data_IF_319818070831
#
_entry.id   IF_319818070831
#
_cell.length_a   1.000
_cell.length_b   1.000
_cell.length_c   1.000
_cell.angle_alpha   90.00
_cell.angle_beta   90.00
_cell.angle_gamma   90.00
#
_symmetry.space_group_name_H-M   'P 1'
#
loop_
_entity.id
_entity.type
_entity.pdbx_description
1 polymer ?
#
# COMPACT_ATOMS: atom_id res chain seq x y z
N UNK A 1 -16.96 15.91 -14.91
CA UNK A 1 -16.35 15.73 -16.30
C UNK A 1 -14.79 15.86 -16.76
N UNK A 2 -14.33 16.24 -16.37
CA UNK A 2 -12.56 15.77 -16.55
C UNK A 2 -12.28 14.74 -15.79
N UNK A 3 -13.29 13.70 -14.96
CA UNK A 3 -12.33 12.74 -14.64
C UNK A 3 -12.36 11.48 -15.39
N UNK A 4 -14.02 11.92 -16.76
CA UNK A 4 -14.02 10.54 -17.42
C UNK A 4 -12.83 10.71 -18.62
N UNK A 5 -12.72 11.54 -18.89
CA UNK A 5 -11.66 11.73 -20.19
C UNK A 5 -10.03 11.34 -19.60
N UNK A 6 -9.92 11.92 -17.82
CA UNK A 6 -8.60 11.51 -18.08
C UNK A 6 -8.04 9.82 -17.70
N UNK A 7 -9.11 8.92 -17.41
CA UNK A 7 -9.11 7.46 -17.43
C UNK A 7 -9.17 6.55 -18.60
N UNK A 8 -9.92 7.59 -19.60
CA UNK A 8 -10.17 6.24 -20.96
C UNK A 8 -9.89 7.06 -22.78
N UNK A 9 -9.07 8.48 -22.10
CA UNK A 9 -8.29 8.83 -23.85
C UNK A 9 -6.86 7.77 -23.89
N UNK A 10 -7.26 7.13 -24.37
CA UNK A 10 -6.20 6.39 -24.91
C UNK A 10 -6.13 6.83 -26.46
N UNK A 11 -5.50 7.37 -26.93
CA UNK A 11 -5.26 7.61 -28.53
C UNK A 11 -4.83 6.53 -29.11
N UNK A 12 -6.10 6.12 -29.89
CA UNK A 12 -5.84 5.02 -30.62
C UNK A 12 -4.94 4.25 -31.13
N UNK A 13 -4.48 2.78 -30.76
CA UNK A 13 -4.06 1.55 -31.65
C UNK A 13 -3.90 0.42 -30.77
N UNK A 14 -3.84 0.57 -29.40
CA UNK A 14 -3.43 -1.07 -28.65
C UNK A 14 -4.54 -0.84 -27.39
N UNK A 15 -4.70 -2.52 -27.57
CA UNK A 15 -5.47 -3.06 -26.23
C UNK A 15 -4.87 -2.72 -24.76
N UNK A 16 -5.38 -1.96 -23.70
CA UNK A 16 -4.80 -1.84 -23.14
C UNK A 16 -4.60 -2.94 -22.33
N UNK A 17 -5.09 -3.81 -22.08
CA UNK A 17 -4.86 -5.47 -21.93
C UNK A 17 -3.59 -5.88 -22.03
N UNK A 18 -3.53 -5.58 -23.21
CA UNK A 18 -2.00 -5.92 -24.11
C UNK A 18 -1.10 -5.55 -23.85
N UNK A 19 -1.08 -4.31 -23.93
CA UNK A 19 -0.07 -3.17 -23.44
C UNK A 19 0.18 -3.81 -22.08
N UNK A 20 -0.81 -4.16 -21.21
CA UNK A 20 -0.32 -4.75 -19.69
C UNK A 20 0.10 -5.90 -19.46
N UNK A 21 -0.03 -6.76 -20.14
CA UNK A 21 0.51 -7.76 -20.43
C UNK A 21 2.50 -8.11 -21.20
N UNK A 22 2.48 -7.05 -22.30
CA UNK A 22 3.73 -6.85 -22.71
C UNK A 22 4.14 -6.49 -22.04
N UNK A 23 3.99 -4.79 -21.01
CA UNK A 23 5.00 -4.13 -20.66
C UNK A 23 5.13 -4.94 -18.79
N UNK A 24 4.61 -5.59 -18.39
CA UNK A 24 4.81 -6.50 -17.14
C UNK A 24 5.62 -7.68 -17.25
N UNK A 25 5.71 -7.99 -18.53
CA UNK A 25 6.24 -9.13 -19.09
C UNK A 25 7.96 -8.61 -19.34
N UNK A 26 7.88 -7.65 -19.87
CA UNK A 26 9.03 -6.89 -20.21
C UNK A 26 9.96 -6.39 -18.71
N UNK A 27 9.20 -5.63 -18.01
CA UNK A 27 9.48 -5.21 -16.24
C UNK A 27 9.70 -6.49 -15.54
N UNK A 28 9.23 -7.13 -15.68
CA UNK A 28 9.17 -8.19 -14.47
C UNK A 28 10.23 -9.39 -14.70
N UNK A 29 10.26 -9.30 -16.12
CA UNK A 29 11.74 -10.27 -16.58
C UNK A 29 12.80 -9.41 -15.94
N UNK A 30 13.04 -8.41 -15.77
CA UNK A 30 14.17 -7.75 -15.75
C UNK A 30 14.76 -7.97 -14.12
N UNK A 31 12.82 -7.69 -13.55
CA UNK A 31 13.34 -7.66 -12.15
C UNK A 31 13.76 -9.76 -11.59
N UNK A 32 13.38 -10.33 -12.38
CA UNK A 32 13.72 -11.88 -12.53
C UNK A 32 15.28 -11.49 -12.49
N UNK A 33 15.71 -11.09 -13.11
CA UNK A 33 17.55 -11.43 -13.27
C UNK A 33 18.39 -10.49 -12.96
N UNK A 34 17.30 -9.49 -11.80
CA UNK A 34 18.00 -8.81 -10.84
C UNK A 34 18.69 -9.32 -9.56
N UNK A 35 20.31 -8.96 -9.47
CA UNK A 35 20.56 -10.11 -8.47
C UNK A 35 20.81 -9.87 -7.40
N UNK A 36 19.98 -8.65 -6.65
CA UNK A 36 19.31 -8.93 -5.30
C UNK A 36 18.11 -8.71 -5.72
N UNK A 37 17.57 -10.05 -5.26
CA UNK A 37 16.31 -10.59 -5.44
C UNK A 37 14.78 -9.22 -4.48
N UNK A 38 13.91 -8.79 -5.50
CA UNK A 38 13.09 -8.10 -4.81
C UNK A 38 11.63 -9.16 -4.50
N UNK A 39 11.55 -10.06 -5.54
CA UNK A 39 10.53 -10.81 -5.46
C UNK A 39 11.15 -12.57 -5.84
N UNK A 40 10.37 -13.32 -4.82
CA UNK A 40 10.30 -14.53 -5.58
C UNK A 40 10.13 -15.17 -6.52
N UNK A 41 10.12 -16.53 -7.42
CA UNK A 41 9.79 -16.94 -8.53
C UNK A 41 8.36 -16.66 -8.66
N UNK A 42 7.62 -17.11 -7.46
CA UNK A 42 6.61 -17.39 -7.40
C UNK A 42 5.48 -15.95 -6.95
N UNK A 43 6.54 -15.33 -6.82
CA UNK A 43 6.15 -13.50 -6.44
C UNK A 43 5.95 -12.61 -7.51
N UNK A 44 7.09 -13.16 -8.36
CA UNK A 44 7.03 -12.51 -9.91
C UNK A 44 6.04 -12.94 -10.34
N UNK A 45 4.94 -13.75 -10.76
CA UNK A 45 4.22 -14.11 -11.29
C UNK A 45 2.92 -13.83 -10.18
N UNK A 46 3.19 -13.64 -9.48
CA UNK A 46 1.93 -12.88 -8.93
C UNK A 46 1.57 -11.06 -8.56
N UNK A 47 3.04 -10.87 -8.84
CA UNK A 47 2.99 -9.47 -9.70
C UNK A 47 2.95 -8.98 -10.73
N UNK A 48 3.37 -9.77 -11.80
CA UNK A 48 2.51 -9.96 -13.21
C UNK A 48 1.16 -9.66 -13.06
N UNK A 49 0.40 -10.61 -12.66
CA UNK A 49 -1.01 -11.10 -12.53
C UNK A 49 -1.29 -9.36 -11.66
N UNK A 50 -1.31 -9.12 -10.80
CA UNK A 50 -1.39 -7.80 -10.12
C UNK A 50 -1.40 -6.96 -10.92
N UNK A 51 0.16 -6.41 -11.28
CA UNK A 51 0.51 -5.09 -12.41
C UNK A 51 -0.98 -5.54 -13.56
N UNK A 52 -1.17 -6.69 -14.11
CA UNK A 52 -1.93 -6.76 -14.91
C UNK A 52 -3.36 -5.90 -15.31
N UNK A 53 -3.74 -6.74 -13.95
CA UNK A 53 -5.10 -5.95 -13.34
C UNK A 53 -5.36 -4.80 -13.08
N UNK A 54 -3.89 -4.01 -12.31
CA UNK A 54 -3.83 -2.55 -12.18
C UNK A 54 -3.64 -1.71 -13.71
N UNK A 55 -3.11 -2.24 -14.96
CA UNK A 55 -2.80 -1.21 -16.15
C UNK A 55 -4.21 -1.31 -16.38
N UNK A 56 -5.11 -2.97 -16.60
CA UNK A 56 -6.28 -2.95 -17.16
C UNK A 56 -6.98 -2.31 -16.93
N UNK A 57 -7.00 -2.00 -15.48
CA UNK A 57 -8.43 -1.22 -14.61
C UNK A 57 -7.90 0.35 -14.98
N UNK A 58 -7.26 0.29 -14.34
CA UNK A 58 -6.90 2.19 -14.00
C UNK A 58 -5.47 2.41 -15.00
N UNK A 59 -5.42 1.86 -15.32
CA UNK A 59 -4.35 2.62 -16.97
C UNK A 59 -3.50 2.60 -16.33
N UNK A 60 -2.11 3.49 -17.00
CA UNK A 60 -0.79 3.84 -16.75
C UNK A 60 -0.77 5.23 -15.28
N UNK A 61 -1.88 6.06 -14.94
CA UNK A 61 -2.12 6.26 -13.18
C UNK A 61 -1.96 5.30 -12.00
N UNK A 62 -2.70 4.11 -12.06
CA UNK A 62 -2.56 3.53 -10.97
C UNK A 62 -1.75 2.80 -10.99
N UNK A 63 -1.47 2.01 -12.08
CA UNK A 63 0.00 1.30 -12.32
C UNK A 63 1.64 2.38 -11.68
N UNK A 64 1.30 3.77 -12.06
CA UNK A 64 2.13 4.36 -11.34
C UNK A 64 2.41 4.44 -9.66
N UNK A 65 1.29 4.68 -9.54
CA UNK A 65 1.32 4.57 -7.65
C UNK A 65 1.42 3.18 -7.29
N UNK A 66 1.13 1.93 -7.83
CA UNK A 66 1.66 0.76 -7.51
C UNK A 66 3.32 0.51 -7.15
N UNK A 67 3.72 0.87 -8.44
CA UNK A 67 5.36 0.71 -9.52
C UNK A 67 5.85 1.53 -7.77
N UNK A 68 5.74 3.20 -7.52
CA UNK A 68 6.32 3.63 -6.96
C UNK A 68 6.38 3.35 -5.16
N UNK A 69 4.84 2.28 -5.12
CA UNK A 69 4.66 1.34 -3.69
C UNK A 69 6.08 0.42 -3.56
N UNK A 70 5.99 -0.28 -4.68
CA UNK A 70 6.67 -1.21 -4.47
C UNK A 70 8.21 -0.95 -4.40
N UNK A 71 8.84 -0.21 -5.19
CA UNK A 71 10.01 0.31 -5.62
C UNK A 71 10.64 1.29 -4.21
N UNK A 72 9.60 2.03 -3.44
CA UNK A 72 10.28 2.51 -2.44
C UNK A 72 10.02 1.72 -1.09
N UNK A 73 8.89 0.73 -1.48
CA UNK A 73 8.93 -0.11 0.20
C UNK A 73 9.68 -1.71 -0.06
N UNK A 74 10.27 -1.59 -0.81
CA UNK A 74 11.12 -2.29 -1.20
C UNK A 74 12.96 -2.35 -1.08
N UNK A 75 12.74 -0.27 -1.29
CA UNK A 75 14.41 0.17 -0.54
C UNK A 75 14.07 0.30 0.90
N UNK A 76 13.08 0.78 1.11
CA UNK A 76 12.37 0.52 2.70
C UNK A 76 13.01 -0.40 3.56
N UNK A 77 12.41 -1.60 2.94
CA UNK A 77 12.54 -2.90 3.85
C UNK A 77 14.34 -3.70 4.38
N UNK A 78 15.27 -2.87 2.99
CA UNK A 78 16.39 -3.49 2.63
C UNK A 78 16.89 -2.33 4.07
N UNK A 79 16.31 -1.33 4.50
CA UNK A 79 17.15 -0.17 5.27
C UNK A 79 17.94 -0.91 6.61
N UNK A 80 18.88 -0.46 6.60
CA UNK A 80 19.61 -1.18 8.02
C UNK A 80 19.85 -2.67 8.54
N UNK A 81 19.56 -3.63 6.61
CA UNK A 81 19.45 -5.01 6.75
C UNK A 81 19.99 -5.58 7.89
N UNK A 82 21.42 -5.72 7.72
CA UNK A 82 22.81 -6.11 8.11
C UNK A 82 22.63 -5.89 9.73
N UNK A 83 22.19 -4.65 10.35
CA UNK A 83 21.94 -4.92 11.98
C UNK A 83 20.40 -5.35 11.95
N UNK A 84 19.41 -5.29 11.38
CA UNK A 84 18.19 -6.02 11.61
C UNK A 84 18.51 -7.82 11.82
N UNK A 85 19.49 -8.49 10.57
CA UNK A 85 19.74 -9.86 10.43
C UNK A 85 20.45 -9.93 11.92
N UNK A 86 21.61 -9.27 12.38
CA UNK A 86 22.29 -9.81 13.71
C UNK A 86 21.26 -9.53 15.00
N UNK A 87 20.53 -8.75 15.07
CA UNK A 87 19.12 -8.56 15.78
C UNK A 87 17.86 -9.54 15.50
N UNK A 88 18.04 -10.11 14.88
CA UNK A 88 16.88 -11.32 14.81
C UNK A 88 15.62 -10.70 14.27
N UNK A 89 15.07 -9.39 14.02
CA UNK A 89 13.86 -8.66 13.28
C UNK A 89 13.67 -8.26 12.01
N UNK A 90 14.69 -8.69 10.98
CA UNK A 90 14.79 -8.76 9.69
C UNK A 90 13.46 -9.36 9.14
N UNK A 91 13.12 -8.50 7.87
CA UNK A 91 12.03 -9.09 6.62
C UNK A 91 12.57 -10.42 6.34
N UNK A 92 11.61 -11.37 6.19
CA UNK A 92 11.87 -12.68 6.03
C UNK A 92 12.54 -13.13 4.44
N UNK A 93 13.46 -13.69 4.22
CA UNK A 93 13.86 -13.74 2.65
C UNK A 93 14.84 -12.60 2.66
N UNK A 94 15.37 -11.85 2.90
CA UNK A 94 16.29 -10.99 3.04
C UNK A 94 15.64 -9.90 2.48
N UNK A 95 13.91 -9.56 2.69
CA UNK A 95 13.10 -8.62 1.81
C UNK A 95 12.72 -9.35 0.92
N UNK A 96 12.67 -10.11 0.51
CA UNK A 96 12.20 -11.07 -1.06
C UNK A 96 10.78 -11.21 -1.00
N UNK A 97 9.87 -10.35 -1.39
CA UNK A 97 8.38 -11.13 -1.76
C UNK A 97 8.04 -11.31 -2.13
N UNK A 98 7.04 -12.73 -1.70
CA UNK A 98 6.31 -13.84 -1.80
C UNK A 98 5.06 -13.18 -2.64
N UNK A 99 4.08 -14.37 -3.24
CA UNK A 99 3.01 -14.17 -3.57
C UNK A 99 1.68 -13.71 -2.18
N UNK A 100 2.22 -14.13 -0.73
CA UNK A 100 1.12 -13.76 0.14
C UNK A 100 1.95 -12.33 0.62
N UNK A 101 3.11 -11.75 0.07
CA UNK A 101 3.57 -10.31 0.37
C UNK A 101 2.61 -9.21 -0.55
N UNK A 102 2.59 -9.73 -1.77
CA UNK A 102 2.30 -8.84 -2.97
C UNK A 102 0.69 -8.86 -2.93
N UNK A 103 -0.31 -10.12 -2.31
CA UNK A 103 -1.49 -10.07 -2.31
C UNK A 103 -1.78 -9.40 -0.63
N UNK A 104 -1.10 -9.60 0.19
CA UNK A 104 -1.08 -9.00 1.86
C UNK A 104 -1.04 -7.47 1.71
N UNK A 105 -0.56 -7.05 1.01
CA UNK A 105 0.13 -5.16 0.87
C UNK A 105 -0.90 -4.99 -0.46
N UNK A 106 -1.54 -5.39 -1.44
CA UNK A 106 -2.48 -5.04 -2.53
C UNK A 106 -3.51 -5.42 -3.08
N UNK A 107 -4.44 -6.58 -1.77
CA UNK A 107 -5.48 -7.14 -2.34
C UNK A 107 -6.76 -5.85 -2.33
N UNK A 108 -6.52 -5.40 -1.43
CA UNK A 108 -7.81 -4.12 -1.13
C UNK A 108 -7.45 -2.69 -2.35
N UNK A 109 -6.15 -2.60 -2.65
CA UNK A 109 -6.32 -1.77 -4.07
C UNK A 109 -6.61 -2.56 -5.08
N UNK A 110 -6.50 -3.98 -5.65
CA UNK A 110 -6.86 -4.57 -6.48
C UNK A 110 -8.20 -4.82 -6.65
N UNK A 111 -9.28 -4.84 -5.33
CA UNK A 111 -10.47 -4.93 -5.16
C UNK A 111 -10.93 -3.34 -5.56
N UNK A 112 -10.40 -2.31 -5.25
CA UNK A 112 -10.83 -1.41 -5.57
C UNK A 112 -10.50 -0.78 -7.03
N UNK A 113 -9.84 -1.31 -7.39
CA UNK A 113 -9.51 -1.10 -9.01
C UNK A 113 -10.33 -1.45 -10.03
N UNK A 114 -10.74 -2.89 -9.55
CA UNK A 114 -11.55 -3.83 -10.30
C UNK A 114 -13.14 -3.18 -9.63
N UNK A 115 -13.18 -2.87 -8.69
CA UNK A 115 -14.37 -1.94 -8.50
C UNK A 115 -14.43 -0.90 -9.45
N UNK A 116 -13.61 -0.53 -10.00
CA UNK A 116 -13.92 1.08 -10.86
C UNK A 116 -14.46 0.06 -12.12
N UNK A 117 -13.50 -1.13 -12.37
CA UNK A 117 -14.09 -1.39 -13.69
C UNK A 117 -15.65 -1.90 -13.82
N UNK A 118 -16.05 -2.47 -12.71
CA UNK A 118 -17.26 -3.48 -12.29
C UNK A 118 -18.44 -2.25 -12.34
N UNK A 119 -18.24 -0.82 -11.57
CA UNK A 119 -19.04 -0.04 -11.50
C UNK A 119 -19.89 0.77 -12.69
N UNK A 120 -18.67 0.78 -13.43
CA UNK A 120 -19.09 1.00 -15.40
C UNK A 120 -20.11 0.41 -15.65
N UNK A 121 -20.21 -1.25 -15.19
CA UNK A 121 -21.35 -1.93 -15.96
C UNK A 121 -22.71 -1.42 -15.29
N UNK A 122 -23.01 -0.76 -14.03
CA UNK A 122 -23.66 -0.66 -12.93
C UNK A 122 -24.36 0.77 -13.23
N UNK A 123 -23.97 1.81 -13.96
CA UNK A 123 -24.14 3.21 -13.77
C UNK A 123 -23.76 3.71 -12.28
N UNK A 124 -22.85 3.65 -11.81
CA UNK A 124 -22.33 3.74 -10.21
C UNK A 124 -21.52 4.76 -10.58
N UNK A 125 -21.32 5.83 -11.57
CA UNK A 125 -19.99 6.35 -11.79
C UNK A 125 -19.90 7.95 -10.42
N UNK A 126 -20.85 8.08 -9.60
CA UNK A 126 -20.46 8.91 -8.26
C UNK A 126 -19.26 7.72 -7.30
N UNK A 127 -19.34 6.64 -7.13
CA UNK A 127 -18.59 5.62 -6.36
C UNK A 127 -17.27 5.56 -7.11
N UNK A 128 -16.94 5.75 -8.16
CA UNK A 128 -15.77 6.08 -8.60
C UNK A 128 -14.60 6.82 -8.06
N UNK A 129 -15.10 7.89 -7.87
CA UNK A 129 -14.00 8.42 -6.76
C UNK A 129 -13.56 8.19 -5.38
N UNK A 130 -14.76 7.85 -4.93
CA UNK A 130 -14.69 7.28 -3.99
C UNK A 130 -13.19 6.03 -3.66
N UNK A 131 -13.87 5.24 -4.80
CA UNK A 131 -13.01 3.37 -5.48
C UNK A 131 -11.44 4.15 -5.34
N UNK A 132 -11.41 5.52 -6.01
CA UNK A 132 -9.84 5.90 -6.48
C UNK A 132 -9.47 6.51 -5.01
N UNK A 133 -10.20 6.78 -3.96
CA UNK A 133 -9.61 7.33 -3.22
C UNK A 133 -8.98 6.33 -2.16
N UNK A 134 -10.10 5.01 -1.97
CA UNK A 134 -9.60 4.02 -1.03
C UNK A 134 -8.24 3.22 -1.71
N UNK A 135 -8.36 3.04 -3.24
CA UNK A 135 -6.82 2.59 -3.88
C UNK A 135 -5.68 3.00 -3.35
N UNK A 136 -5.88 4.75 -3.33
CA UNK A 136 -4.32 5.02 -3.31
C UNK A 136 -3.90 5.57 -2.04
N UNK A 137 -5.46 5.26 -0.71
CA UNK A 137 -5.06 5.24 0.80
C UNK A 137 -4.83 3.68 0.65
N UNK A 138 -5.38 3.00 0.05
CA UNK A 138 -4.81 1.45 0.90
C UNK A 138 -2.92 1.35 0.65
N UNK A 139 -2.34 1.82 -0.43
CA UNK A 139 -0.90 2.10 -0.79
C UNK A 139 -0.38 3.30 -0.12
N UNK A 140 -0.93 4.14 0.50
CA UNK A 140 -0.07 4.75 1.37
C UNK A 140 -0.39 4.43 2.76
N UNK A 141 -1.36 4.04 3.63
CA UNK A 141 -1.36 2.92 4.53
C UNK A 141 -0.18 1.74 4.26
N UNK A 142 -0.15 0.88 3.72
CA UNK A 142 0.70 0.19 3.52
C UNK A 142 1.85 0.39 3.78
N UNK A 143 2.39 1.77 2.64
CA UNK A 143 3.84 2.45 2.75
C UNK A 143 4.28 2.74 3.86
N UNK A 144 3.13 3.32 4.69
CA UNK A 144 3.34 4.30 6.01
C UNK A 144 3.82 3.10 7.10
N UNK A 145 2.69 1.99 7.05
CA UNK A 145 3.32 0.93 7.90
C UNK A 145 4.79 0.15 7.77
N UNK A 146 4.92 -0.16 6.52
CA UNK A 146 6.21 -0.72 5.91
C UNK A 146 7.60 0.25 6.36
N UNK A 147 6.83 1.75 6.07
CA UNK A 147 8.18 2.70 6.68
C UNK A 147 8.27 2.73 8.35
N UNK A 148 7.51 3.08 8.90
CA UNK A 148 7.15 2.80 10.47
C UNK A 148 7.68 1.64 10.86
N UNK A 149 7.51 0.82 10.68
CA UNK A 149 8.16 -0.63 11.55
C UNK A 149 9.55 -0.66 10.64
N UNK A 150 10.05 -0.38 9.27
CA UNK A 150 11.50 -0.97 9.07
C UNK A 150 12.36 0.12 9.90
N UNK A 151 12.04 1.23 9.51
CA UNK A 151 12.81 2.63 10.13
C UNK A 151 12.63 2.94 11.45
N UNK A 152 11.30 2.54 12.72
CA UNK A 152 11.63 2.48 13.89
C UNK A 152 12.21 1.15 14.32
N UNK A 153 12.48 0.17 13.83
CA UNK A 153 13.40 -1.11 13.80
C UNK A 153 14.84 -0.74 13.93
N UNK A 154 15.61 0.47 13.32
CA UNK A 154 16.35 0.58 12.75
C UNK A 154 17.05 2.01 13.79
N UNK A 155 16.34 3.03 13.48
CA UNK A 155 16.33 4.35 14.09
C UNK A 155 15.48 4.23 15.83
N UNK A 156 14.55 3.36 15.88
CA UNK A 156 14.03 4.19 16.87
C UNK A 156 14.63 3.93 18.31
N UNK A 157 14.51 5.49 18.78
CA UNK A 157 15.22 5.56 19.97
C UNK A 157 14.78 5.67 21.42
N UNK A 158 13.92 5.40 21.18
CA UNK A 158 12.20 4.99 22.47
C UNK A 158 11.25 4.55 21.85
N UNK A 159 11.42 3.51 22.21
CA UNK A 159 10.21 2.90 21.60
C UNK A 159 9.05 2.02 22.55
N UNK A 160 7.66 2.43 22.46
CA UNK A 160 6.90 1.56 23.40
C UNK A 160 5.62 1.25 23.02
N UNK A 161 5.16 0.13 24.17
CA UNK A 161 4.10 -0.69 23.15
C UNK A 161 2.69 0.27 23.15
N UNK A 162 2.27 0.45 22.10
CA UNK A 162 0.90 1.12 21.86
C UNK A 162 -0.22 0.98 22.96
N UNK A 163 -0.96 -0.20 23.31
CA UNK A 163 -1.59 -0.02 24.12
C UNK A 163 -1.36 0.28 25.64
N UNK A 164 -0.02 0.36 26.26
CA UNK A 164 0.54 0.40 27.81
C UNK A 164 1.28 1.67 27.73
N UNK A 165 2.02 1.95 26.55
CA UNK A 165 3.10 2.93 26.87
C UNK A 165 4.12 3.20 27.42
N UNK A 166 4.17 1.85 27.92
CA UNK A 166 5.64 1.52 28.38
C UNK A 166 6.71 0.76 27.30
N UNK A 167 8.00 1.39 27.82
CA UNK A 167 9.54 0.98 27.28
C UNK A 167 9.09 -0.60 26.54
N UNK A 168 9.28 -0.69 25.37
CA UNK A 168 10.02 -1.97 24.98
C UNK A 168 10.95 -1.83 24.00
N UNK A 169 11.41 -2.94 24.01
CA UNK A 169 12.40 -3.64 22.67
C UNK A 169 11.94 -3.10 21.32
N UNK A 170 12.67 -2.50 20.26
CA UNK A 170 12.75 -2.18 19.19
C UNK A 170 12.50 -3.15 18.70
N UNK A 171 11.57 -3.51 17.34
CA UNK A 171 11.19 -4.75 16.95
C UNK A 171 10.18 -5.70 17.72
N UNK A 172 9.59 -5.23 18.78
CA UNK A 172 8.47 -5.91 19.75
C UNK A 172 6.95 -5.67 18.55
N UNK A 173 5.89 -6.50 18.12
CA UNK A 173 4.66 -6.55 17.64
C UNK A 173 4.31 -4.99 18.54
N UNK A 174 3.70 -4.49 17.54
CA UNK A 174 2.70 -3.09 18.29
C UNK A 174 3.60 -1.95 18.85
N UNK A 175 5.11 -2.25 18.80
CA UNK A 175 5.93 -1.27 19.11
C UNK A 175 5.90 -0.35 18.28
N UNK A 176 5.28 1.37 18.93
CA UNK A 176 5.71 2.06 18.29
C UNK A 176 6.57 3.61 18.58
N UNK A 177 7.54 4.41 17.86
CA UNK A 177 8.43 5.11 18.02
C UNK A 177 8.46 5.92 17.40
N UNK A 178 8.55 7.77 17.59
CA UNK A 178 8.73 8.87 16.91
C UNK A 178 9.26 9.40 15.48
N UNK A 179 10.43 8.05 15.71
CA UNK A 179 10.87 8.05 14.27
C UNK A 179 10.62 7.06 13.10
N UNK A 180 9.91 5.54 13.64
CA UNK A 180 9.11 5.11 12.99
C UNK A 180 7.75 5.71 12.30
N UNK A 181 7.30 6.39 13.48
CA UNK A 181 5.70 7.25 13.13
C UNK A 181 6.03 8.67 11.99
N UNK A 182 6.91 8.82 12.26
CA UNK A 182 7.95 10.78 11.04
C UNK A 182 7.95 9.83 9.73
N UNK A 183 9.08 8.73 10.00
CA UNK A 183 8.89 7.90 8.58
C UNK A 183 7.57 7.43 7.82
N UNK A 184 6.89 6.85 8.36
CA UNK A 184 4.97 6.68 8.36
C UNK A 184 4.73 7.78 7.66
N UNK A 185 4.33 8.55 8.29
CA UNK A 185 3.66 9.92 7.93
C UNK A 185 4.50 10.06 6.86
N UNK A 186 5.66 10.70 6.59
CA UNK A 186 6.71 10.64 5.32
C UNK A 186 6.02 10.03 4.01
N UNK A 187 6.10 8.61 4.61
CA UNK A 187 5.64 7.85 3.24
C UNK A 187 4.18 7.64 2.67
N UNK A 188 3.28 8.36 3.61
CA UNK A 188 1.21 7.90 3.21
C UNK A 188 1.49 9.40 2.87
N UNK A 189 2.62 10.36 2.56
CA UNK A 189 2.52 11.32 1.96
C UNK A 189 3.06 11.40 0.47
N UNK A 190 4.16 11.08 0.65
CA UNK A 190 4.59 10.59 -0.52
C UNK A 190 3.72 9.81 -1.95
N UNK A 191 3.09 8.93 -1.39
CA UNK A 191 1.71 7.92 -1.94
C UNK A 191 0.73 8.93 -2.67
N UNK A 192 -0.02 9.62 -1.13
CA UNK A 192 -0.84 10.03 -1.77
C UNK A 192 -0.30 11.49 -2.96
N UNK A 193 0.86 12.01 -2.83
CA UNK A 193 1.16 12.80 -3.81
C UNK A 193 1.32 12.37 -5.79
N UNK A 194 2.16 10.85 -5.27
CA UNK A 194 1.83 10.22 -6.69
C UNK A 194 0.23 10.32 -6.78
N UNK A 195 -0.34 9.49 -6.12
CA UNK A 195 -2.18 9.69 -7.00
C UNK A 195 -2.38 10.90 -7.03
N UNK A 196 -2.20 12.19 -6.54
CA UNK A 196 -2.70 13.73 -7.02
C UNK A 196 -1.99 14.00 -8.27
N UNK A 197 -0.82 13.78 -8.11
CA UNK A 197 0.07 14.18 -9.69
C UNK A 197 -0.96 12.99 -10.94
N UNK A 198 -0.92 12.38 -10.66
CA UNK A 198 -1.63 11.47 -11.49
C UNK A 198 -2.77 11.39 -11.96
N UNK A 199 -3.54 12.36 -10.68
CA UNK A 199 -4.89 12.44 -11.59
C UNK A 199 -6.04 11.65 -10.67
N UNK A 200 -5.68 10.43 -10.07
CA UNK A 200 -6.87 9.55 -9.22
C UNK A 200 -7.51 10.27 -8.49
N UNK A 201 -6.68 11.18 -7.70
CA UNK A 201 -6.89 12.16 -6.46
C UNK A 201 -6.78 13.78 -6.40
N UNK A 202 -7.83 14.22 -6.03
CA UNK A 202 -7.83 16.14 -5.86
C UNK A 202 -6.85 16.01 -4.51
N UNK A 203 -6.36 17.06 -3.92
CA UNK A 203 -6.04 17.86 -3.01
C UNK A 203 -6.33 17.80 -1.79
N UNK A 204 -7.54 17.31 -1.32
CA UNK A 204 -8.56 16.89 -0.70
C UNK A 204 -8.21 15.85 -0.13
N UNK A 205 -8.06 14.70 -0.93
CA UNK A 205 -7.81 13.78 -0.74
C UNK A 205 -6.21 13.18 -0.70
N UNK A 206 -5.72 14.12 -0.43
CA UNK A 206 -3.65 13.80 -0.28
C UNK A 206 -4.21 14.17 1.24
N UNK A 207 -4.87 15.06 1.74
CA UNK A 207 -5.11 15.22 3.29
C UNK A 207 -5.90 13.50 3.98
N UNK A 208 -6.63 13.23 3.67
CA UNK A 208 -7.78 12.08 3.68
C UNK A 208 -7.15 10.81 3.66
N UNK A 209 -6.35 10.61 2.42
CA UNK A 209 -4.97 9.51 2.33
C UNK A 209 -4.41 9.83 3.77
N UNK A 210 -3.41 10.51 3.90
CA UNK A 210 -2.27 10.86 5.33
C UNK A 210 -3.02 10.47 6.34
N UNK A 211 -4.29 10.84 6.98
CA UNK A 211 -5.30 11.09 8.21
C UNK A 211 -5.55 9.72 7.88
N UNK A 212 -6.17 8.73 7.28
CA UNK A 212 -6.47 7.65 7.11
C UNK A 212 -5.35 6.03 7.22
N UNK A 213 -3.96 6.53 6.89
CA UNK A 213 -2.96 5.73 6.65
C UNK A 213 -2.56 5.75 7.90
N UNK A 214 -2.54 7.58 9.24
CA UNK A 214 -1.78 7.52 10.40
C UNK A 214 -2.74 6.27 11.32
N UNK A 215 -4.34 6.60 10.85
CA UNK A 215 -5.18 5.67 11.63
C UNK A 215 -4.97 4.11 12.04
N UNK A 216 -4.61 4.19 10.38
CA UNK A 216 -4.74 2.48 9.85
C UNK A 216 -3.62 1.89 10.62
N UNK A 217 -2.12 2.19 10.63
CA UNK A 217 -0.94 2.26 11.31
C UNK A 217 -1.16 1.77 12.58
N UNK A 218 -1.64 2.75 13.19
CA UNK A 218 -1.57 2.70 14.60
C UNK A 218 -2.95 1.58 15.31
N UNK A 219 -3.99 1.30 14.13
CA UNK A 219 -4.84 0.06 14.26
C UNK A 219 -4.19 -1.18 14.33
N UNK A 220 -3.07 -1.17 13.20
CA UNK A 220 -2.43 -2.03 13.05
C UNK A 220 -1.54 -2.63 14.06
N UNK A 221 -0.86 -1.46 14.62
CA UNK A 221 -0.17 -1.72 15.97
C UNK A 221 -0.87 -2.46 17.38
N UNK A 222 -2.03 -1.74 17.34
CA UNK A 222 -2.68 -2.68 18.63
C UNK A 222 -3.19 -3.93 18.46
N UNK A 223 -3.84 -4.23 17.15
CA UNK A 223 -3.82 -5.46 16.67
C UNK A 223 -2.58 -6.64 16.54
N UNK A 224 -1.48 -6.08 16.49
CA UNK A 224 -0.39 -6.72 16.62
C UNK A 224 0.24 -6.87 17.98
N UNK A 225 -0.02 -5.70 18.81
CA UNK A 225 0.00 -6.10 20.69
C UNK A 225 -0.58 -6.30 21.12
N UNK A 226 -2.49 -7.15 20.67
CA UNK A 226 -3.34 -7.46 21.60
C UNK A 226 -3.45 -8.94 20.81
N UNK A 227 -4.35 -9.00 19.70
CA UNK A 227 -4.34 -10.31 18.74
C UNK A 227 -3.65 -10.94 18.21
N UNK A 228 -2.63 -10.67 17.31
CA UNK A 228 -1.74 -10.98 16.63
C UNK A 228 -0.94 -12.52 17.06
N UNK A 229 -0.44 -12.80 18.13
CA UNK A 229 0.06 -13.52 18.60
C UNK A 229 -1.26 -14.78 19.63
N UNK A 230 -2.37 -14.26 19.14
CA UNK A 230 -2.97 -15.02 20.10
C UNK A 230 -4.56 -15.57 18.81
N UNK A 231 -3.87 -15.82 17.90
CA UNK A 231 -4.53 -16.29 16.54
C UNK A 231 -3.83 -16.92 15.74
N UNK A 232 -3.83 -17.74 15.67
CA UNK A 232 -2.51 -18.96 14.76
C UNK A 232 -3.01 -18.15 13.35
N UNK A 233 -3.40 -18.14 12.57
CA UNK A 233 -4.09 -17.37 11.29
C UNK A 233 -3.96 -16.71 10.93
N UNK A 234 -4.12 -15.41 11.77
CA UNK A 234 -3.36 -14.22 11.93
C UNK A 234 -2.13 -13.66 11.29
N UNK A 235 -1.73 -14.00 9.96
CA UNK A 235 -0.38 -14.38 9.55
C UNK A 235 -0.45 -12.52 9.71
N UNK A 236 1.10 -11.97 9.62
CA UNK A 236 1.76 -10.65 8.79
C UNK A 236 0.54 -10.05 7.56
N UNK A 237 0.75 -11.02 6.57
CA UNK A 237 -0.37 -10.80 5.36
C UNK A 237 -1.78 -10.48 5.68
N UNK A 238 -1.75 -11.31 6.44
CA UNK A 238 -3.64 -11.09 6.86
C UNK A 238 -3.53 -9.57 7.45
N UNK A 239 -2.83 -9.47 8.76
CA UNK A 239 -2.60 -8.12 8.90
C UNK A 239 -2.53 -6.99 8.20
N UNK A 240 -1.70 -7.15 7.30
CA UNK A 240 -1.74 -6.50 6.39
C UNK A 240 -2.56 -5.72 5.71
N UNK A 241 -3.28 -7.03 4.89
CA UNK A 241 -4.88 -6.87 4.16
C UNK A 241 -5.94 -5.96 5.25
N UNK A 242 -5.95 -6.67 6.59
CA UNK A 242 -6.82 -5.75 7.23
C UNK A 242 -6.41 -4.68 7.50
N UNK A 243 -5.61 -4.11 7.43
CA UNK A 243 -4.91 -2.75 7.81
C UNK A 243 -4.66 -2.06 6.75
N UNK A 244 -4.68 -2.51 5.46
CA UNK A 244 -5.18 -1.66 3.95
C UNK A 244 -6.40 -1.02 4.01
N UNK A 245 -7.34 -2.43 4.39
CA UNK A 245 -8.76 -2.01 4.39
C UNK A 245 -9.60 -1.04 5.59
N UNK A 246 -8.55 -1.18 6.54
CA UNK A 246 -8.97 -0.13 7.26
C UNK A 246 -8.51 0.96 6.18
N UNK A 247 -8.06 1.24 6.27
CA UNK A 247 -7.24 2.69 5.57
C UNK A 247 -7.71 3.09 4.36
N UNK A 248 -8.43 2.24 3.35
CA UNK A 248 -9.74 2.62 2.47
C UNK A 248 -10.66 2.90 3.18
N UNK A 249 -11.10 2.15 3.94
CA UNK A 249 -12.80 2.16 4.61
C UNK A 249 -12.71 3.64 5.35
N UNK A 250 -11.63 4.20 5.99
CA UNK A 250 -11.18 5.44 6.94
C UNK A 250 -11.02 6.65 6.09
N UNK A 251 -10.40 6.75 4.65
CA UNK A 251 -10.33 7.73 3.74
C UNK A 251 -11.85 8.12 3.11
N UNK A 252 -12.56 6.88 2.70
CA UNK A 252 -14.39 6.84 1.58
C UNK A 252 -14.83 7.51 3.09
N UNK A 253 -14.93 6.99 4.12
CA UNK A 253 -15.93 7.66 5.11
C UNK A 253 -15.91 8.97 5.45
N UNK A 254 -14.14 9.35 5.62
CA UNK A 254 -13.77 10.91 5.97
C UNK A 254 -14.49 11.46 4.82
N UNK A 255 -14.16 10.87 4.00
CA UNK A 255 -14.63 11.89 2.76
C UNK A 255 -16.00 11.72 1.89
N UNK A 256 -16.95 10.92 2.59
CA UNK A 256 -18.53 10.78 3.18
C UNK A 256 -19.02 12.09 3.84
N UNK A 257 -18.25 12.33 5.26
CA UNK A 257 -18.62 12.60 6.03
C UNK A 257 -18.16 14.06 5.87
N UNK A 258 -17.11 14.27 5.03
CA UNK A 258 -16.59 15.98 4.73
C UNK A 258 -18.35 16.31 3.56
N UNK A 259 -18.32 15.46 2.39
CA UNK A 259 -19.49 15.99 2.15
C UNK A 259 -21.03 16.04 2.82
N UNK A 260 -20.54 15.32 3.32
CA UNK A 260 -21.96 15.53 4.42
C UNK A 260 -22.29 16.80 5.71
N UNK A 261 -20.80 17.11 5.55
CA UNK A 261 -21.07 18.78 6.15
C UNK A 261 -21.16 19.98 5.08
N UNK A 262 -20.20 19.78 4.35
CA UNK A 262 -20.17 21.02 3.06
C UNK A 262 -21.46 20.43 2.53
N UNK A 263 -22.60 19.63 2.01
CA UNK A 263 -23.67 20.29 1.60
C UNK A 263 -25.11 20.27 2.02
#
# INVERSE_FOLDING_TARGET
>A
MQTEEFVFNYGALLNPWLVAVGLNTVLLTIVYFLPKKLLTSAGIIHAWILGVLIWGALGWPGYAVVGFYFIVGSAVTRIGMAQKEAEGIAEKRSGARGPENVWGSALTAAVCALGVLGVQWLDGAEVVPLLLLGYVASFSTKLSDTSASEVGKVYGKRTFLITTLQPVPKGTEGAVSLEGTTAGVVASVAVALVGYVVGLIDVTGVGLCVIAAFIATNLESVIGATIQEQVSWMTNEVVNIINTTIGAIAAIGLAIALRGVLG
#
